data_IF_699425062548
#
_entry.id   IF_699425062548
#
_cell.length_a   1.000
_cell.length_b   1.000
_cell.length_c   1.000
_cell.angle_alpha   90.00
_cell.angle_beta   90.00
_cell.angle_gamma   90.00
#
_symmetry.space_group_name_H-M   'P 1'
#
loop_
_entity.id
_entity.type
_entity.pdbx_description
1 polymer ?
#
# COMPACT_ATOMS: atom_id res chain seq x y z
N UNK A 1 10.57 6.15 27.48
CA UNK A 1 9.37 7.74 27.59
C UNK A 1 8.74 6.65 26.52
N UNK A 2 7.82 5.97 26.89
CA UNK A 2 6.76 5.39 26.05
C UNK A 2 5.43 6.80 25.96
N UNK A 3 5.19 7.33 24.61
CA UNK A 3 4.00 8.49 24.27
C UNK A 3 3.71 8.20 23.52
N UNK A 4 2.81 6.98 22.84
CA UNK A 4 2.25 7.49 21.58
C UNK A 4 1.91 6.02 20.88
N UNK A 5 2.17 4.86 21.44
CA UNK A 5 2.07 3.85 20.75
C UNK A 5 0.67 2.74 20.43
N UNK A 6 0.08 3.30 19.47
CA UNK A 6 -0.98 2.04 18.77
C UNK A 6 -2.01 3.43 18.73
N UNK A 7 -1.90 4.95 18.98
CA UNK A 7 -3.16 5.55 18.68
C UNK A 7 -3.62 5.60 16.98
N UNK A 8 -4.54 5.24 16.83
CA UNK A 8 -5.31 6.21 15.51
C UNK A 8 -4.83 7.69 15.16
N UNK A 9 -3.61 7.53 14.01
CA UNK A 9 -3.41 8.32 13.71
C UNK A 9 -4.54 9.21 12.44
N UNK A 10 -5.20 8.53 11.77
CA UNK A 10 -6.12 8.97 11.11
C UNK A 10 -6.73 7.70 10.43
N UNK A 11 -7.31 8.03 8.99
CA UNK A 11 -8.32 7.12 7.99
C UNK A 11 -7.15 7.26 7.15
N UNK A 12 -6.80 6.02 6.21
CA UNK A 12 -6.31 5.65 5.02
C UNK A 12 -7.66 5.62 4.09
N UNK A 13 -7.57 6.17 3.64
CA UNK A 13 -8.30 5.96 2.20
C UNK A 13 -8.27 5.69 0.64
N UNK A 14 -7.56 4.72 0.27
CA UNK A 14 -7.82 4.26 -1.30
C UNK A 14 -8.56 5.08 -2.11
N UNK A 15 -7.98 6.01 -3.28
CA UNK A 15 -8.54 7.04 -4.01
C UNK A 15 -9.17 6.29 -5.33
N UNK A 16 -9.11 5.19 -5.35
CA UNK A 16 -8.84 4.23 -6.95
C UNK A 16 -10.54 3.04 -6.32
N UNK A 17 -10.55 3.05 -5.08
CA UNK A 17 -11.25 1.54 -4.48
C UNK A 17 -12.33 2.31 -3.31
N UNK A 18 -12.25 3.42 -2.67
CA UNK A 18 -12.79 3.49 -1.44
C UNK A 18 -12.12 3.12 -0.45
N UNK A 19 -11.85 1.98 -0.11
CA UNK A 19 -11.14 1.13 0.90
C UNK A 19 -10.68 2.27 1.92
N UNK A 20 -11.44 2.07 3.08
CA UNK A 20 -11.05 3.27 3.85
C UNK A 20 -10.93 2.10 5.40
N UNK A 21 -9.43 2.65 6.45
CA UNK A 21 -9.23 1.96 7.56
C UNK A 21 -8.49 2.85 8.26
N UNK A 22 -8.42 2.81 9.53
CA UNK A 22 -7.56 3.51 10.43
C UNK A 22 -6.10 3.10 10.20
N UNK A 23 -5.34 4.01 10.34
CA UNK A 23 -3.85 3.54 10.41
C UNK A 23 -3.08 4.21 12.06
N UNK A 24 -2.26 3.44 12.54
CA UNK A 24 -1.75 4.03 13.34
C UNK A 24 0.04 4.46 13.23
N UNK A 25 0.20 4.17 11.72
CA UNK A 25 1.68 3.93 11.16
C UNK A 25 1.55 4.87 10.33
N UNK A 26 2.64 5.68 9.45
CA UNK A 26 2.99 6.61 8.26
C UNK A 26 4.49 6.47 8.32
N UNK A 27 5.27 5.48 7.15
CA UNK A 27 6.62 5.79 7.20
C UNK A 27 7.18 4.28 6.74
N UNK A 28 8.35 4.08 6.95
CA UNK A 28 8.93 3.24 6.43
C UNK A 28 9.51 2.05 7.49
N UNK A 29 9.26 2.67 8.37
CA UNK A 29 9.85 1.68 10.02
C UNK A 29 8.65 1.32 10.79
N UNK A 30 8.04 0.30 10.34
CA UNK A 30 6.65 -0.16 11.75
C UNK A 30 7.09 0.10 13.02
N UNK A 31 6.18 0.92 13.68
CA UNK A 31 6.42 0.36 15.36
C UNK A 31 6.57 -1.19 15.96
N UNK A 32 7.23 -1.30 17.09
CA UNK A 32 7.62 -2.28 17.33
C UNK A 32 7.97 -3.52 16.76
N UNK A 33 8.91 -3.26 15.36
CA UNK A 33 9.42 -4.39 14.90
C UNK A 33 11.00 -3.78 14.70
N UNK A 34 11.59 -4.99 15.36
CA UNK A 34 13.30 -4.87 15.28
C UNK A 34 13.97 -4.76 13.83
N UNK A 35 14.22 -4.05 13.44
CA UNK A 35 15.78 -4.50 12.26
C UNK A 35 14.76 -4.42 10.87
N UNK A 36 13.20 -3.96 11.23
CA UNK A 36 12.53 -3.89 9.29
C UNK A 36 12.47 -2.95 9.36
N UNK A 37 12.61 -2.28 7.76
CA UNK A 37 12.76 -1.43 7.30
C UNK A 37 11.98 -2.08 5.82
N UNK A 38 10.75 -0.91 5.40
CA UNK A 38 10.29 -0.80 4.16
C UNK A 38 10.67 -0.45 3.20
N UNK A 39 10.46 -0.82 2.02
CA UNK A 39 11.07 0.38 0.75
C UNK A 39 10.74 0.95 0.15
N UNK A 40 8.98 1.45 1.44
CA UNK A 40 8.40 2.60 0.95
C UNK A 40 7.65 3.06 2.30
N UNK A 41 7.48 4.41 2.06
CA UNK A 41 6.56 5.06 2.79
C UNK A 41 4.96 4.54 3.05
N UNK A 42 4.44 3.55 4.14
CA UNK A 42 3.50 3.19 3.96
C UNK A 42 2.21 3.45 4.58
N UNK A 43 1.08 3.65 4.58
CA UNK A 43 -0.09 3.82 5.62
C UNK A 43 -0.24 2.06 6.28
N UNK A 44 0.33 2.05 7.89
CA UNK A 44 -0.48 0.43 8.23
C UNK A 44 -1.26 0.58 9.73
N UNK A 45 -1.07 -0.55 10.16
CA UNK A 45 -1.83 -0.36 11.64
C UNK A 45 -1.45 -1.78 12.19
N UNK A 46 -1.31 -2.23 13.75
CA UNK A 46 -1.46 -3.66 14.23
C UNK A 46 -2.22 -4.21 13.58
N UNK A 47 -1.32 -5.36 13.12
CA UNK A 47 -1.89 -6.46 12.29
C UNK A 47 -3.18 -6.84 13.57
N UNK A 48 -4.60 -6.59 13.11
CA UNK A 48 -6.12 -6.96 13.46
C UNK A 48 -6.43 -8.59 13.70
N UNK A 49 -5.06 -9.32 12.67
CA UNK A 49 -5.37 -11.02 12.78
C UNK A 49 -4.23 -11.92 13.42
N UNK A 50 -3.97 -11.14 14.38
CA UNK A 50 -2.44 -11.73 15.13
C UNK A 50 -2.76 -10.81 16.18
N UNK A 51 -2.33 -12.06 17.52
CA UNK A 51 -2.14 -11.35 18.83
C UNK A 51 -1.32 -10.93 19.23
N UNK A 52 -0.02 -10.62 18.39
CA UNK A 52 1.33 -10.35 18.50
C UNK A 52 1.22 -8.87 18.28
N UNK A 53 1.77 -8.66 19.03
CA UNK A 53 1.81 -6.96 19.15
C UNK A 53 2.76 -6.44 18.15
N UNK A 54 3.72 -7.08 17.75
CA UNK A 54 4.99 -6.81 16.93
C UNK A 54 4.89 -6.99 15.16
N UNK A 55 3.51 -7.77 15.17
CA UNK A 55 2.80 -7.64 13.36
C UNK A 55 2.39 -6.99 13.55
N UNK A 56 2.63 -6.20 11.85
CA UNK A 56 1.84 -5.56 11.78
C UNK A 56 1.14 -5.59 10.26
N UNK A 57 -0.12 -4.46 9.70
CA UNK A 57 -0.73 -4.82 8.58
C UNK A 57 -0.17 -3.36 7.84
N UNK A 58 -0.05 -3.38 6.51
CA UNK A 58 0.23 -2.25 5.23
C UNK A 58 -1.24 -2.72 4.47
N UNK A 59 -1.60 -1.09 4.32
CA UNK A 59 -2.77 -0.86 4.00
C UNK A 59 -2.92 -0.50 2.60
N UNK A 60 -1.51 0.80 2.45
CA UNK A 60 -1.22 0.92 1.15
C UNK A 60 -0.35 1.87 1.30
N UNK A 61 0.21 2.60 -0.17
CA UNK A 61 0.92 3.98 -0.26
C UNK A 61 0.34 5.17 -1.00
N UNK A 62 1.86 6.18 -0.91
CA UNK A 62 1.18 7.15 -2.26
C UNK A 62 2.14 6.36 -3.21
N UNK A 63 0.60 6.62 -4.42
CA UNK A 63 1.60 6.13 -5.89
C UNK A 63 2.67 7.58 -6.04
N UNK A 64 3.91 6.56 -6.82
CA UNK A 64 5.33 7.92 -6.57
C UNK A 64 5.46 8.55 -8.03
N UNK A 65 4.15 8.30 -8.73
CA UNK A 65 4.36 9.13 -9.85
C UNK A 65 3.17 10.35 -9.54
N UNK A 66 1.97 9.76 -8.88
CA UNK A 66 1.11 10.93 -8.91
C UNK A 66 0.40 11.53 -7.63
N UNK A 67 1.14 10.90 -6.84
CA UNK A 67 0.58 10.76 -5.38
C UNK A 67 -0.58 10.59 -4.67
N UNK A 68 -1.35 10.05 -5.40
CA UNK A 68 -2.65 9.58 -5.08
C UNK A 68 -2.53 8.11 -3.51
N UNK A 69 -3.37 8.65 -3.23
CA UNK A 69 -3.17 7.44 -1.94
C UNK A 69 -3.98 5.77 -2.59
N UNK A 70 -3.35 4.90 -2.42
CA UNK A 70 -3.42 3.62 -3.04
C UNK A 70 -3.11 2.56 -2.25
N UNK A 71 -4.53 1.49 -2.11
CA UNK A 71 -4.27 0.22 -1.34
C UNK A 71 -3.40 -0.66 -1.95
N UNK A 72 -3.00 -1.71 -1.26
CA UNK A 72 -1.78 -3.17 -1.79
C UNK A 72 -2.80 -3.69 -2.54
N UNK A 73 -3.83 -3.63 -2.69
CA UNK A 73 -5.09 -4.47 -3.74
C UNK A 73 -4.23 -4.37 -5.55
N UNK A 74 -4.58 -5.42 -6.08
CA UNK A 74 -3.98 -5.31 -6.88
C UNK A 74 -4.91 -5.32 -7.95
N UNK A 75 -5.81 -4.16 -7.93
CA UNK A 75 -6.63 -3.76 -8.58
C UNK A 75 -6.70 -1.99 -8.42
N UNK A 76 -6.16 -2.05 -7.49
CA UNK A 76 -5.65 -0.75 -7.74
C UNK A 76 -3.75 -0.17 -7.74
N UNK A 77 -3.11 -0.96 -7.17
CA UNK A 77 -1.70 -0.62 -7.38
C UNK A 77 -0.48 -1.92 -7.91
N UNK A 78 0.48 -1.66 -7.75
CA UNK A 78 1.47 -2.52 -8.50
C UNK A 78 2.56 -2.17 -7.22
N UNK A 79 3.23 -2.54 -6.64
CA UNK A 79 4.73 -2.69 -5.96
C UNK A 79 5.79 -3.38 -6.87
N UNK A 80 6.78 -2.55 -7.41
CA UNK A 80 7.99 -3.04 -7.92
C UNK A 80 9.48 -2.32 -7.13
N UNK A 81 10.02 -1.39 -7.68
CA UNK A 81 10.70 -0.47 -6.67
C UNK A 81 10.13 0.29 -5.78
N UNK A 82 8.82 0.58 -6.15
CA UNK A 82 7.76 1.86 -5.89
C UNK A 82 6.17 1.45 -5.85
N UNK A 83 5.62 1.70 -4.99
CA UNK A 83 4.08 1.49 -5.48
C UNK A 83 3.58 2.51 -6.50
N UNK A 84 2.80 2.34 -7.61
CA UNK A 84 2.57 2.74 -8.68
C UNK A 84 1.03 2.31 -8.36
N UNK A 85 0.00 3.45 -8.63
CA UNK A 85 -1.37 3.29 -9.14
C UNK A 85 -1.50 2.89 -10.57
N UNK A 86 -2.73 1.74 -10.68
CA UNK A 86 -2.63 1.06 -11.90
C UNK A 86 -3.34 1.88 -13.18
N UNK A 87 -3.43 3.04 -13.10
CA UNK A 87 -3.75 4.06 -14.16
C UNK A 87 -2.35 4.74 -14.29
N UNK A 88 -1.42 4.64 -13.24
CA UNK A 88 0.13 5.59 -13.94
C UNK A 88 0.64 4.14 -14.97
N UNK A 89 0.27 2.84 -13.93
CA UNK A 89 1.00 1.91 -14.65
C UNK A 89 0.46 1.53 -16.17
N UNK A 90 -0.64 2.01 -16.73
CA UNK A 90 -1.36 1.81 -17.70
C UNK A 90 -0.69 2.86 -18.99
N UNK A 91 -0.39 4.29 -17.98
CA UNK A 91 -0.06 5.19 -19.09
C UNK A 91 1.23 4.80 -19.63
N UNK A 92 2.32 4.21 -18.19
CA UNK A 92 3.75 4.04 -18.49
C UNK A 92 4.21 2.73 -18.85
N UNK A 93 2.68 1.72 -19.01
CA UNK A 93 3.41 0.45 -19.66
C UNK A 93 4.63 -0.20 -20.04
N UNK A 94 4.61 0.62 -20.99
CA UNK A 94 6.38 0.26 -21.86
C UNK A 94 7.16 0.46 -21.23
N UNK A 95 7.49 1.03 -19.89
CA UNK A 95 8.67 1.73 -19.38
C UNK A 95 9.11 0.61 -18.15
N UNK A 96 8.13 -0.65 -17.99
CA UNK A 96 8.44 -1.42 -17.40
C UNK A 96 8.26 -2.81 -17.70
N UNK A 97 9.28 -3.92 -16.99
CA UNK A 97 9.59 -4.93 -17.42
C UNK A 97 8.55 -5.67 -18.52
N UNK A 98 8.85 -6.89 -19.24
CA UNK A 98 8.31 -7.24 -19.76
C UNK A 98 7.19 -8.24 -19.60
N UNK A 99 8.08 -8.79 -18.23
CA UNK A 99 7.19 -9.55 -17.14
C UNK A 99 5.33 -9.04 -16.49
N UNK A 100 6.08 -7.71 -15.78
CA UNK A 100 4.92 -6.68 -15.82
C UNK A 100 3.71 -6.27 -16.87
N UNK A 101 4.01 -6.09 -18.19
CA UNK A 101 3.73 -6.31 -19.21
C UNK A 101 2.18 -7.02 -19.34
N UNK A 102 3.21 -8.57 -19.46
CA UNK A 102 2.58 -10.09 -19.81
C UNK A 102 1.07 -9.61 -18.73
N UNK A 103 1.61 -9.68 -17.28
CA UNK A 103 1.00 -10.17 -16.11
C UNK A 103 -0.61 -8.86 -15.78
N UNK A 104 -0.15 -7.95 -15.89
CA UNK A 104 -1.05 -6.58 -16.51
C UNK A 104 -1.94 -6.97 -18.20
N UNK A 105 -1.58 -7.54 -18.88
CA UNK A 105 -2.79 -7.98 -20.62
C UNK A 105 -3.41 -9.22 -20.12
N UNK A 106 -2.83 -9.83 -19.33
CA UNK A 106 -4.16 -11.09 -18.85
C UNK A 106 -5.05 -10.94 -17.60
N UNK A 107 -4.61 -9.43 -16.99
CA UNK A 107 -5.91 -9.36 -16.25
C UNK A 107 -7.01 -8.36 -16.90
N UNK A 108 -8.19 -9.00 -17.08
CA UNK A 108 -9.23 -8.45 -17.63
C UNK A 108 -9.50 -6.99 -16.37
N UNK A 109 -10.21 -6.24 -16.92
CA UNK A 109 -10.82 -5.16 -15.96
C UNK A 109 -11.96 -5.78 -15.48
N UNK A 110 -11.97 -5.86 -14.38
CA UNK A 110 -12.84 -6.81 -13.77
C UNK A 110 -14.34 -5.24 -13.57
N UNK A 111 -15.07 -5.38 -13.70
CA UNK A 111 -16.17 -3.76 -14.23
C UNK A 111 -16.84 -4.44 -12.88
N UNK A 112 -16.65 -3.39 -11.81
CA UNK A 112 -17.65 -3.61 -10.34
C UNK A 112 -19.03 -3.41 -10.92
N UNK A 113 -19.73 -4.01 -10.81
CA UNK A 113 -21.36 -4.74 -10.76
C UNK A 113 -21.85 -3.36 -9.83
#
# INVERSE_FOLDING_TARGET
MDSGEGAVRGVFTCELCELSSPYTFYGQKPPNTRGIVLLEECYGMRDPFSPEKEKFLVLGSKCCLCNKIVCVGTECSLFYTKRFCLPCVREHLHQFPEQIQTELAKKKPTQKS
#
